data_IF_209478984462
#
_entry.id   IF_209478984462
#
_cell.length_a   1.000
_cell.length_b   1.000
_cell.length_c   1.000
_cell.angle_alpha   90.00
_cell.angle_beta   90.00
_cell.angle_gamma   90.00
#
_symmetry.space_group_name_H-M   'P 1'
#
loop_
_entity.id
_entity.type
_entity.pdbx_description
1 polymer ?
#
# COMPACT_ATOMS: atom_id res chain seq x y z
N UNK A 1 -3.38 -17.74 25.25
CA UNK A 1 -4.76 -16.86 24.21
C UNK A 1 -5.23 -15.86 25.65
N UNK A 2 -5.52 -16.49 26.73
CA UNK A 2 -6.73 -15.82 27.71
C UNK A 2 -5.90 -14.17 28.72
N UNK A 3 -4.28 -14.69 28.29
CA UNK A 3 -3.52 -13.43 29.18
C UNK A 3 -3.03 -12.93 27.96
N UNK A 4 -2.86 -12.55 26.61
CA UNK A 4 -3.02 -11.58 26.00
C UNK A 4 -4.29 -10.87 25.90
N UNK A 5 -5.56 -11.63 25.31
CA UNK A 5 -6.86 -10.98 25.60
C UNK A 5 -6.80 -10.03 26.78
N UNK A 6 -6.35 -10.63 27.79
CA UNK A 6 -6.87 -9.88 28.98
C UNK A 6 -6.08 -8.41 29.47
N UNK A 7 -4.83 -8.30 28.66
CA UNK A 7 -3.99 -7.58 29.08
C UNK A 7 -4.55 -6.35 27.70
N UNK A 8 -4.92 -6.21 26.70
CA UNK A 8 -5.48 -5.86 25.56
C UNK A 8 -6.44 -5.37 26.31
N UNK A 9 -7.85 -6.07 26.74
CA UNK A 9 -9.52 -5.74 27.11
C UNK A 9 -9.14 -4.27 28.47
N UNK A 10 -7.74 -4.94 29.29
CA UNK A 10 -7.64 -3.66 30.67
C UNK A 10 -6.55 -2.53 29.49
N UNK A 11 -6.14 -2.26 28.52
CA UNK A 11 -5.71 -1.41 27.99
C UNK A 11 -6.71 -0.21 26.89
N UNK A 12 -7.07 -1.71 26.05
CA UNK A 12 -7.66 -0.58 25.28
C UNK A 12 -9.81 -0.84 25.09
N UNK A 13 -9.90 -1.81 26.30
CA UNK A 13 -11.58 -2.38 26.12
C UNK A 13 -11.81 -3.00 24.87
N UNK A 14 -12.96 -4.01 24.77
CA UNK A 14 -13.37 -4.78 24.15
C UNK A 14 -13.73 -4.35 22.86
N UNK A 15 -13.65 -2.66 22.34
CA UNK A 15 -14.08 -1.78 21.36
C UNK A 15 -12.97 -1.69 20.01
N UNK A 16 -13.59 -2.57 19.07
CA UNK A 16 -12.65 -2.86 17.75
C UNK A 16 -12.73 -1.56 17.05
N UNK A 17 -11.84 -0.96 16.66
CA UNK A 17 -11.88 0.29 15.65
C UNK A 17 -10.93 -0.28 14.28
N UNK A 18 -11.21 0.59 13.25
CA UNK A 18 -10.98 0.20 12.23
C UNK A 18 -10.56 2.01 11.68
N UNK A 19 -9.75 1.73 10.46
CA UNK A 19 -9.74 3.23 9.61
C UNK A 19 -9.33 2.91 8.20
N UNK A 20 -10.22 3.18 7.56
CA UNK A 20 -11.02 3.14 6.37
C UNK A 20 -9.54 3.86 5.16
N UNK A 21 -8.96 3.26 4.80
CA UNK A 21 -8.34 3.82 3.87
C UNK A 21 -8.08 2.66 2.07
N UNK A 22 -7.88 4.14 1.13
CA UNK A 22 -7.27 3.55 0.21
C UNK A 22 -5.95 3.21 -0.50
N UNK A 23 -5.75 2.29 -0.85
CA UNK A 23 -4.83 1.47 -1.15
C UNK A 23 -4.61 2.42 -2.55
N UNK A 24 -2.67 3.28 -3.03
CA UNK A 24 -2.76 3.58 -4.01
C UNK A 24 -1.40 2.97 -4.17
N UNK A 25 -0.98 2.01 -5.53
CA UNK A 25 0.09 1.67 -5.66
C UNK A 25 0.87 2.44 -6.70
N UNK A 26 1.64 3.05 -6.28
CA UNK A 26 2.48 4.32 -6.67
C UNK A 26 3.67 4.06 -7.40
N UNK A 27 3.80 2.36 -7.35
CA UNK A 27 4.58 1.55 -8.47
C UNK A 27 5.14 0.02 -8.03
N UNK A 28 4.99 -0.77 -8.60
CA UNK A 28 4.89 -1.91 -8.56
C UNK A 28 6.27 -2.51 -8.86
N UNK A 29 7.66 -1.58 -9.21
CA UNK A 29 8.50 -1.82 -9.51
C UNK A 29 9.35 -1.34 -7.82
N UNK A 30 10.42 -2.53 -7.76
CA UNK A 30 10.94 -3.02 -6.66
C UNK A 30 12.80 -3.18 -7.27
N UNK A 31 13.64 -2.93 -6.48
CA UNK A 31 14.83 -3.18 -6.61
C UNK A 31 15.21 -4.45 -5.67
N UNK A 32 14.19 -4.87 -4.78
CA UNK A 32 14.25 -6.21 -3.96
C UNK A 32 13.90 -7.25 -5.03
N UNK A 33 14.18 -8.86 -4.54
CA UNK A 33 13.55 -9.95 -4.93
C UNK A 33 13.45 -10.62 -3.70
N UNK A 34 12.14 -9.99 -3.24
CA UNK A 34 11.71 -11.27 -1.67
C UNK A 34 10.83 -12.24 -2.09
N UNK A 35 11.11 -13.25 -2.05
CA UNK A 35 10.55 -14.82 -2.79
C UNK A 35 9.30 -14.65 -2.40
N UNK A 36 8.64 -13.96 -1.82
CA UNK A 36 7.37 -13.93 -0.84
C UNK A 36 6.44 -13.15 -1.33
N UNK A 37 7.14 -11.77 -1.93
CA UNK A 37 6.48 -10.66 -2.27
C UNK A 37 6.17 -11.31 -3.96
N UNK A 38 4.47 -11.35 -3.49
CA UNK A 38 3.60 -10.85 -4.45
C UNK A 38 3.21 -9.48 -5.33
N UNK A 39 3.54 -8.62 -4.66
CA UNK A 39 3.21 -7.07 -5.29
C UNK A 39 4.17 -6.42 -6.47
N UNK A 40 5.77 -7.25 -6.32
CA UNK A 40 6.82 -6.72 -7.01
C UNK A 40 6.20 -7.04 -8.37
N UNK A 41 6.75 -6.37 -9.17
CA UNK A 41 6.49 -6.61 -11.00
C UNK A 41 7.39 -6.41 -11.49
N UNK A 42 8.33 -7.05 -12.79
CA UNK A 42 9.50 -6.79 -13.83
C UNK A 42 8.30 -5.48 -14.63
N UNK A 43 9.24 -4.60 -15.23
CA UNK A 43 8.85 -3.51 -16.27
C UNK A 43 7.64 -4.42 -16.87
N UNK A 44 8.45 -5.15 -17.68
CA UNK A 44 7.47 -5.83 -19.23
C UNK A 44 6.23 -5.91 -18.64
N UNK A 45 5.58 -6.33 -17.45
CA UNK A 45 4.32 -6.57 -16.93
C UNK A 45 3.47 -5.20 -16.20
N UNK A 46 3.76 -3.83 -16.50
CA UNK A 46 3.49 -2.70 -16.51
C UNK A 46 3.33 -1.58 -17.61
N UNK A 47 2.09 -1.16 -17.54
CA UNK A 47 1.70 -0.13 -18.46
C UNK A 47 3.03 1.04 -18.59
N UNK A 48 3.14 1.61 -16.97
CA UNK A 48 4.08 2.78 -17.02
C UNK A 48 4.55 2.18 -15.81
N UNK A 49 6.13 2.63 -15.19
CA UNK A 49 6.56 2.21 -13.97
C UNK A 49 6.38 3.30 -12.70
N UNK A 50 5.06 4.25 -12.82
CA UNK A 50 4.50 4.88 -11.73
C UNK A 50 3.39 5.47 -12.12
N UNK A 51 2.77 5.21 -11.66
CA UNK A 51 1.21 5.76 -11.35
C UNK A 51 0.96 7.79 -12.03
N UNK A 52 0.54 8.29 -12.89
CA UNK A 52 0.79 9.75 -12.97
C UNK A 52 -0.24 10.50 -11.36
N UNK A 53 -0.08 11.84 -11.26
CA UNK A 53 -0.81 12.30 -10.14
C UNK A 53 -2.14 12.59 -10.62
N UNK A 54 -2.72 12.38 -12.19
CA UNK A 54 -4.35 12.41 -12.69
C UNK A 54 -4.25 10.72 -11.70
N UNK A 55 -4.16 10.03 -11.83
CA UNK A 55 -4.17 8.73 -11.82
C UNK A 55 -4.36 8.98 -9.79
N UNK A 56 -2.84 8.64 -9.24
CA UNK A 56 -3.60 9.21 -7.85
C UNK A 56 -4.57 9.72 -7.47
N UNK A 57 -4.91 10.80 -7.99
CA UNK A 57 -5.82 11.37 -7.69
C UNK A 57 -7.12 11.01 -7.64
N UNK A 58 -7.80 10.24 -8.79
CA UNK A 58 -8.85 9.65 -9.24
C UNK A 58 -8.61 8.20 -8.34
N UNK A 59 -7.81 7.67 -7.96
CA UNK A 59 -8.11 6.69 -6.85
C UNK A 59 -8.35 7.11 -5.73
N UNK A 60 -7.59 7.95 -5.16
CA UNK A 60 -7.75 8.83 -3.57
C UNK A 60 -9.48 9.58 -3.80
N UNK A 61 -9.54 10.08 -4.89
CA UNK A 61 -11.12 10.36 -4.59
C UNK A 61 -12.00 9.63 -4.74
N UNK A 62 -12.17 8.11 -5.76
CA UNK A 62 -12.99 6.94 -5.62
C UNK A 62 -12.59 6.26 -4.26
N UNK A 63 -11.67 6.11 -3.21
CA UNK A 63 -11.70 5.88 -2.14
C UNK A 63 -12.33 6.61 -1.26
N UNK A 64 -12.28 8.34 -1.17
CA UNK A 64 -13.31 9.15 -0.68
C UNK A 64 -14.69 8.54 -0.49
N UNK A 65 -15.35 8.29 -2.34
CA UNK A 65 -16.48 8.61 -2.13
C UNK A 65 -16.59 7.45 -1.87
N UNK A 66 -16.42 6.22 -1.26
CA UNK A 66 -16.77 5.17 -0.52
C UNK A 66 -16.49 5.08 0.98
N UNK A 67 -16.20 6.36 1.45
CA UNK A 67 -16.24 6.01 3.11
C UNK A 67 -14.61 6.20 3.57
N UNK A 68 -13.22 6.12 2.60
CA UNK A 68 -11.94 5.95 2.63
C UNK A 68 -11.80 7.17 3.44
N UNK A 69 -11.07 7.75 4.75
CA UNK A 69 -10.66 8.52 5.58
C UNK A 69 -9.07 8.89 5.11
N UNK A 70 -8.38 7.53 4.83
CA UNK A 70 -7.00 8.10 5.23
C UNK A 70 -6.45 7.29 3.33
N UNK A 71 -5.24 7.51 2.94
CA UNK A 71 -5.01 7.45 1.67
C UNK A 71 -3.32 6.84 2.25
N UNK A 72 -3.53 5.26 1.54
CA UNK A 72 -2.34 4.39 1.92
C UNK A 72 -1.62 4.24 0.67
N UNK A 73 -0.23 5.03 0.23
CA UNK A 73 0.89 5.04 -0.69
C UNK A 73 1.78 3.64 -0.43
N UNK A 74 1.69 2.90 -1.39
CA UNK A 74 2.53 1.55 -1.56
C UNK A 74 3.21 1.92 -2.39
N UNK A 75 4.70 1.32 -2.67
CA UNK A 75 5.58 1.36 -3.63
C UNK A 75 7.04 0.97 -3.08
N UNK A 76 7.44 0.01 -4.19
CA UNK A 76 8.60 -0.76 -3.85
C UNK A 76 9.77 0.04 -3.58
N UNK A 77 10.81 -0.64 -3.24
CA UNK A 77 12.16 0.67 -2.76
C UNK A 77 13.30 0.45 -3.59
N UNK A 78 13.54 1.76 -3.74
CA UNK A 78 14.29 2.03 -4.70
C UNK A 78 14.37 1.49 -6.39
N UNK A 79 13.30 1.32 -6.79
CA UNK A 79 13.18 0.87 -8.47
C UNK A 79 14.44 0.96 -9.24
N UNK A 80 14.76 2.37 -9.21
CA UNK A 80 16.04 2.81 -9.95
C UNK A 80 17.15 2.48 -10.32
N UNK A 81 17.70 1.82 -9.00
CA UNK A 81 18.75 1.37 -8.87
C UNK A 81 18.85 0.42 -9.70
N UNK A 82 18.07 -0.33 -10.23
CA UNK A 82 17.40 -1.99 -10.73
C UNK A 82 16.62 -1.53 -12.21
N UNK A 83 16.16 -0.73 -12.53
CA UNK A 83 15.55 -0.35 -13.73
C UNK A 83 15.61 0.96 -14.51
N UNK A 84 16.41 1.02 -15.73
CA UNK A 84 16.70 2.24 -16.01
C UNK A 84 15.11 3.00 -16.46
N UNK A 85 14.50 2.61 -16.48
CA UNK A 85 13.29 2.92 -16.99
C UNK A 85 12.40 4.09 -15.57
N UNK A 86 13.07 3.62 -14.11
CA UNK A 86 12.30 4.20 -13.37
C UNK A 86 13.37 5.65 -12.87
N UNK A 87 14.46 5.85 -13.81
CA UNK A 87 15.48 6.64 -13.34
C UNK A 87 14.89 8.05 -13.79
#
# INVERSE_FOLDING_TARGET
MSEARSIRDQAFGVRVTYSPKVFIPLTMLCRDRCGYCTFAQPPARLESPYLSPAQVRALAVAGARVGCHEALFTLGEAPEDRYPVAA
#
